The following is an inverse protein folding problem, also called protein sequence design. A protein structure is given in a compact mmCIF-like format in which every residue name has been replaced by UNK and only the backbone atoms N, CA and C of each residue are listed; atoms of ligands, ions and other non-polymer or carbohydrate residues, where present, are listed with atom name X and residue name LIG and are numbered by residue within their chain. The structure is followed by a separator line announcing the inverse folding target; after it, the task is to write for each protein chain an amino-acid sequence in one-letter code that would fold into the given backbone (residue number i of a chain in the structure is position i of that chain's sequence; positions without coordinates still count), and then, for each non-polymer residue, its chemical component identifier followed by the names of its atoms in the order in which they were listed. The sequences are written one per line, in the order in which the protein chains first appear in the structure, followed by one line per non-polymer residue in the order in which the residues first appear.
data_IF_939130139862
#
_entry.id   IF_939130139862
#
_cell.length_a   1.000
_cell.length_b   1.000
_cell.length_c   1.000
_cell.angle_alpha   90.00
_cell.angle_beta   90.00
_cell.angle_gamma   90.00
#
_symmetry.space_group_name_H-M   'P 1'
#
loop_
_entity.id
_entity.type
_entity.pdbx_description
1 polymer ?
2 non-polymer ?
3 non-polymer ?
4 non-polymer ?
5 water ?
#
# COMPACT_ATOMS: atom_id res chain seq x y z
N UNK A 5 10.91 16.77 5.54
CA UNK A 5 9.80 16.22 4.71
C UNK A 5 8.46 16.84 5.11
N UNK A 6 8.34 18.15 4.91
CA UNK A 6 7.20 18.93 5.43
C UNK A 6 5.82 18.53 4.88
N UNK A 7 5.80 17.91 3.71
CA UNK A 7 4.55 17.53 3.04
C UNK A 7 3.84 16.32 3.64
N UNK A 8 4.57 15.56 4.47
CA UNK A 8 4.04 14.38 5.16
C UNK A 8 2.89 14.69 6.11
N UNK A 9 2.98 15.85 6.78
CA UNK A 9 2.06 16.23 7.85
C UNK A 9 0.58 16.07 7.53
N UNK A 10 0.15 16.62 6.39
CA UNK A 10 -1.25 16.58 6.02
C UNK A 10 -1.76 15.14 5.79
N UNK A 11 -0.95 14.32 5.11
CA UNK A 11 -1.32 12.91 4.88
C UNK A 11 -1.42 12.11 6.18
N UNK A 12 -0.43 12.28 7.06
CA UNK A 12 -0.45 11.66 8.39
C UNK A 12 -1.67 12.10 9.21
N UNK A 13 -2.05 13.38 9.12
CA UNK A 13 -3.23 13.89 9.84
C UNK A 13 -4.53 13.27 9.33
N UNK A 14 -4.66 13.08 8.02
CA UNK A 14 -5.81 12.38 7.46
C UNK A 14 -5.86 10.92 7.95
N UNK A 15 -4.70 10.25 8.03
CA UNK A 15 -4.68 8.87 8.55
C UNK A 15 -5.12 8.82 10.00
N UNK A 16 -4.62 9.77 10.79
CA UNK A 16 -4.94 9.85 12.21
C UNK A 16 -6.43 10.03 12.49
N UNK A 17 -7.14 10.74 11.59
CA UNK A 17 -8.59 10.88 11.72
C UNK A 17 -9.31 9.51 11.76
N UNK A 18 -8.88 8.57 10.92
CA UNK A 18 -9.50 7.24 10.90
C UNK A 18 -9.04 6.44 12.11
N UNK A 19 -7.74 6.53 12.41
CA UNK A 19 -7.17 5.85 13.57
C UNK A 19 -7.84 6.23 14.89
N UNK A 20 -8.27 7.49 15.02
CA UNK A 20 -8.92 7.97 16.24
C UNK A 20 -10.41 7.60 16.34
N UNK A 21 -10.99 7.10 15.24
CA UNK A 21 -12.42 6.78 15.20
C UNK A 21 -12.69 5.35 15.67
N UNK A 22 -13.67 5.20 16.56
CA UNK A 22 -14.13 3.89 17.01
C UNK A 22 -15.66 3.88 17.04
N UNK A 23 -16.30 3.92 15.85
CA UNK A 23 -17.75 4.16 15.77
C UNK A 23 -18.58 2.99 16.29
N UNK A 24 -18.02 1.79 16.31
CA UNK A 24 -18.72 0.63 16.83
C UNK A 24 -18.37 0.35 18.31
N UNK A 25 -17.58 1.25 18.89
CA UNK A 25 -17.13 1.12 20.29
C UNK A 25 -16.53 -0.27 20.51
N UNK A 26 -15.64 -0.65 19.58
CA UNK A 26 -15.17 -2.04 19.49
C UNK A 26 -13.76 -2.30 20.03
N UNK A 27 -13.04 -1.25 20.43
CA UNK A 27 -11.62 -1.36 20.82
C UNK A 27 -11.34 -2.53 21.78
N UNK A 28 -12.04 -2.56 22.91
CA UNK A 28 -11.82 -3.60 23.92
C UNK A 28 -12.19 -5.00 23.44
N UNK A 29 -13.15 -5.07 22.51
CA UNK A 29 -13.55 -6.35 21.93
C UNK A 29 -12.51 -6.88 20.94
N UNK A 30 -12.04 -6.03 20.02
CA UNK A 30 -11.10 -6.49 19.00
C UNK A 30 -9.75 -6.91 19.62
N UNK A 31 -9.37 -6.28 20.73
CA UNK A 31 -8.17 -6.68 21.47
C UNK A 31 -8.19 -8.12 22.00
N UNK A 32 -9.37 -8.72 22.08
CA UNK A 32 -9.52 -10.12 22.52
C UNK A 32 -9.33 -11.12 21.36
N UNK A 33 -9.28 -10.61 20.13
CA UNK A 33 -9.13 -11.49 18.96
C UNK A 33 -7.83 -12.35 18.92
N UNK A 34 -6.64 -11.75 19.20
CA UNK A 34 -5.42 -12.56 19.30
C UNK A 34 -5.50 -13.81 20.19
N UNK A 35 -6.06 -13.68 21.38
CA UNK A 35 -6.25 -14.83 22.27
C UNK A 35 -7.08 -15.92 21.63
N UNK A 36 -8.19 -15.53 20.99
CA UNK A 36 -9.07 -16.49 20.31
C UNK A 36 -8.43 -17.16 19.11
N UNK A 37 -7.61 -16.40 18.37
CA UNK A 37 -6.83 -16.97 17.27
C UNK A 37 -5.80 -17.99 17.74
N UNK A 38 -5.13 -17.67 18.86
CA UNK A 38 -4.17 -18.57 19.49
C UNK A 38 -4.86 -19.89 19.90
N UNK A 39 -6.08 -19.78 20.43
CA UNK A 39 -6.89 -20.95 20.79
C UNK A 39 -7.60 -21.60 19.59
N UNK A 40 -7.49 -21.00 18.41
CA UNK A 40 -8.17 -21.50 17.21
C UNK A 40 -9.68 -21.71 17.46
N UNK A 41 -10.27 -20.75 18.17
CA UNK A 41 -11.64 -20.84 18.64
C UNK A 41 -12.58 -20.13 17.65
N UNK A 42 -13.01 -20.86 16.63
CA UNK A 42 -13.79 -20.30 15.54
C UNK A 42 -15.19 -19.82 15.99
N UNK A 43 -15.96 -20.66 16.73
CA UNK A 43 -17.24 -20.16 17.25
C UNK A 43 -17.07 -18.91 18.11
N UNK A 44 -15.99 -18.89 18.91
CA UNK A 44 -15.67 -17.73 19.75
C UNK A 44 -15.39 -16.47 18.94
N UNK A 45 -14.64 -16.62 17.85
CA UNK A 45 -14.34 -15.52 16.94
C UNK A 45 -15.63 -14.93 16.35
N UNK A 46 -16.51 -15.80 15.84
CA UNK A 46 -17.82 -15.38 15.33
C UNK A 46 -18.63 -14.67 16.44
N UNK A 47 -18.64 -15.28 17.63
CA UNK A 47 -19.36 -14.70 18.77
C UNK A 47 -18.87 -13.30 19.13
N UNK A 48 -17.55 -13.11 19.11
CA UNK A 48 -16.96 -11.81 19.45
C UNK A 48 -17.35 -10.76 18.39
N UNK A 49 -17.27 -11.13 17.12
CA UNK A 49 -17.71 -10.23 16.04
C UNK A 49 -19.18 -9.81 16.21
N UNK A 50 -20.06 -10.78 16.50
CA UNK A 50 -21.49 -10.50 16.65
C UNK A 50 -21.82 -9.53 17.79
N UNK A 51 -20.91 -9.38 18.76
CA UNK A 51 -21.07 -8.40 19.82
C UNK A 51 -21.10 -6.96 19.33
N UNK A 52 -20.45 -6.68 18.19
CA UNK A 52 -20.41 -5.30 17.68
C UNK A 52 -20.80 -5.11 16.20
N UNK A 53 -21.05 -6.19 15.48
CA UNK A 53 -21.39 -6.12 14.06
C UNK A 53 -22.79 -5.50 13.87
N UNK A 54 -22.86 -4.36 13.12
CA UNK A 54 -24.13 -3.65 12.90
C UNK A 54 -24.99 -4.32 11.83
N UNK A 55 -25.50 -5.51 12.16
CA UNK A 55 -26.33 -6.33 11.26
C UNK A 55 -27.63 -5.63 10.81
N UNK A 56 -28.10 -4.65 11.57
CA UNK A 56 -29.34 -3.93 11.25
C UNK A 56 -29.15 -2.82 10.22
N UNK A 57 -27.89 -2.49 9.91
CA UNK A 57 -27.59 -1.39 8.99
C UNK A 57 -26.65 -0.37 9.60
N UNK A 58 -26.09 0.49 8.76
CA UNK A 58 -25.13 1.51 9.18
C UNK A 58 -25.85 2.78 9.66
N UNK A 59 -25.37 3.37 10.77
CA UNK A 59 -25.87 4.67 11.27
C UNK A 59 -25.80 5.75 10.18
N UNK A 60 -26.90 6.48 10.01
CA UNK A 60 -27.04 7.44 8.92
C UNK A 60 -26.07 8.63 8.98
N UNK A 61 -25.60 8.97 10.18
CA UNK A 61 -24.67 10.09 10.36
C UNK A 61 -23.22 9.83 9.98
N UNK A 62 -22.88 8.58 9.66
CA UNK A 62 -21.50 8.17 9.32
C UNK A 62 -21.00 8.76 8.01
N UNK A 63 -19.73 9.15 8.00
CA UNK A 63 -19.04 9.56 6.78
C UNK A 63 -17.99 8.52 6.41
N UNK A 64 -17.06 8.90 5.52
CA UNK A 64 -15.96 8.02 5.12
C UNK A 64 -15.16 7.53 6.33
N UNK A 65 -14.90 8.44 7.28
CA UNK A 65 -14.05 8.14 8.42
C UNK A 65 -14.63 7.01 9.28
N UNK A 66 -15.90 7.14 9.66
CA UNK A 66 -16.56 6.11 10.46
C UNK A 66 -16.66 4.78 9.71
N UNK A 67 -17.06 4.81 8.45
CA UNK A 67 -17.19 3.58 7.67
C UNK A 67 -15.84 2.85 7.49
N UNK A 68 -14.75 3.60 7.26
CA UNK A 68 -13.40 3.01 7.13
C UNK A 68 -12.95 2.42 8.47
N UNK A 69 -13.22 3.13 9.57
CA UNK A 69 -12.89 2.64 10.90
C UNK A 69 -13.68 1.37 11.23
N UNK A 70 -14.95 1.34 10.81
CA UNK A 70 -15.79 0.15 10.99
C UNK A 70 -15.25 -1.04 10.20
N UNK A 71 -14.87 -0.79 8.94
CA UNK A 71 -14.27 -1.83 8.09
C UNK A 71 -12.96 -2.38 8.71
N UNK A 72 -12.16 -1.50 9.30
CA UNK A 72 -10.96 -1.91 10.04
C UNK A 72 -11.28 -2.95 11.13
N UNK A 73 -12.25 -2.62 11.99
CA UNK A 73 -12.52 -3.45 13.18
C UNK A 73 -13.19 -4.78 12.87
N UNK A 74 -14.14 -4.76 11.93
CA UNK A 74 -14.72 -5.99 11.39
C UNK A 74 -13.65 -6.77 10.60
N UNK A 75 -12.81 -6.03 9.88
CA UNK A 75 -11.77 -6.61 9.01
C UNK A 75 -10.84 -7.64 9.60
N UNK A 76 -10.34 -7.38 10.81
CA UNK A 76 -9.44 -8.33 11.44
C UNK A 76 -10.08 -9.71 11.67
N UNK A 77 -11.41 -9.74 11.82
CA UNK A 77 -12.16 -10.99 11.92
C UNK A 77 -12.25 -11.74 10.61
N UNK A 78 -12.23 -11.00 9.49
CA UNK A 78 -12.30 -11.58 8.15
C UNK A 78 -11.06 -12.40 7.82
N UNK A 79 -9.88 -11.79 7.97
CA UNK A 79 -8.60 -12.49 7.85
C UNK A 79 -8.48 -13.67 8.81
N UNK A 80 -8.96 -13.48 10.04
CA UNK A 80 -8.89 -14.50 11.09
C UNK A 80 -9.73 -15.73 10.74
N UNK A 81 -10.97 -15.51 10.31
CA UNK A 81 -11.84 -16.65 9.99
C UNK A 81 -11.30 -17.46 8.81
N UNK A 82 -10.85 -16.77 7.76
CA UNK A 82 -10.19 -17.42 6.62
C UNK A 82 -8.91 -18.19 7.02
N UNK A 83 -8.13 -17.62 7.93
CA UNK A 83 -6.91 -18.28 8.43
C UNK A 83 -7.23 -19.68 9.01
N UNK A 84 -8.37 -19.80 9.69
CA UNK A 84 -8.82 -21.09 10.24
C UNK A 84 -9.61 -21.97 9.24
N UNK A 85 -9.67 -21.53 7.98
CA UNK A 85 -10.25 -22.34 6.91
C UNK A 85 -11.72 -22.05 6.59
N UNK A 86 -12.21 -20.88 6.98
CA UNK A 86 -13.64 -20.56 6.82
C UNK A 86 -13.89 -19.27 6.03
N UNK A 87 -14.77 -19.33 5.04
CA UNK A 87 -15.20 -18.10 4.40
C UNK A 87 -16.05 -17.28 5.39
N UNK A 88 -15.58 -16.09 5.76
CA UNK A 88 -16.31 -15.33 6.78
C UNK A 88 -17.78 -15.08 6.39
N UNK A 89 -18.05 -14.82 5.12
CA UNK A 89 -19.42 -14.57 4.65
C UNK A 89 -20.33 -15.80 4.79
N UNK A 90 -19.71 -16.99 4.88
CA UNK A 90 -20.47 -18.23 5.01
C UNK A 90 -20.79 -18.61 6.45
N UNK A 91 -20.01 -18.09 7.40
CA UNK A 91 -20.18 -18.47 8.81
C UNK A 91 -20.76 -17.37 9.70
N UNK A 92 -20.84 -16.14 9.17
CA UNK A 92 -21.35 -15.00 9.95
C UNK A 92 -22.61 -14.47 9.28
N UNK A 93 -23.79 -14.72 9.90
CA UNK A 93 -25.01 -14.29 9.24
C UNK A 93 -25.10 -12.76 9.23
N UNK A 94 -25.58 -12.20 8.12
CA UNK A 94 -25.72 -10.75 8.01
C UNK A 94 -24.42 -10.00 7.77
N UNK A 95 -23.29 -10.71 7.67
CA UNK A 95 -22.00 -10.04 7.48
C UNK A 95 -21.84 -9.44 6.08
N UNK A 96 -22.17 -10.22 5.05
CA UNK A 96 -21.95 -9.79 3.68
C UNK A 96 -22.67 -8.46 3.34
N UNK A 97 -23.96 -8.28 3.72
CA UNK A 97 -24.60 -6.98 3.45
C UNK A 97 -23.91 -5.78 4.13
N UNK A 98 -23.46 -5.96 5.37
CA UNK A 98 -22.66 -4.94 6.06
C UNK A 98 -21.36 -4.59 5.29
N UNK A 99 -20.63 -5.62 4.85
CA UNK A 99 -19.38 -5.42 4.11
C UNK A 99 -19.63 -4.66 2.79
N UNK A 100 -20.68 -5.04 2.07
CA UNK A 100 -21.03 -4.36 0.82
C UNK A 100 -21.43 -2.89 1.05
N UNK A 101 -22.15 -2.62 2.14
CA UNK A 101 -22.54 -1.24 2.53
C UNK A 101 -21.34 -0.37 2.87
N UNK A 102 -20.36 -0.95 3.57
CA UNK A 102 -19.14 -0.25 3.95
C UNK A 102 -18.24 0.01 2.74
N UNK A 103 -18.18 -0.96 1.84
CA UNK A 103 -17.53 -0.77 0.53
C UNK A 103 -18.15 0.41 -0.23
N UNK A 104 -19.49 0.48 -0.25
CA UNK A 104 -20.23 1.58 -0.87
C UNK A 104 -19.83 2.93 -0.26
N UNK A 105 -19.74 2.96 1.07
CA UNK A 105 -19.51 4.19 1.82
C UNK A 105 -18.06 4.68 1.72
N UNK A 106 -17.13 3.77 1.40
CA UNK A 106 -15.72 4.12 1.32
C UNK A 106 -15.14 4.14 -0.11
N UNK A 107 -15.92 3.67 -1.08
CA UNK A 107 -15.44 3.42 -2.45
C UNK A 107 -14.14 2.57 -2.46
N UNK A 108 -14.13 1.57 -1.59
CA UNK A 108 -13.01 0.63 -1.46
C UNK A 108 -13.60 -0.80 -1.51
N UNK A 109 -12.74 -1.85 -1.57
CA UNK A 109 -13.29 -3.22 -1.60
C UNK A 109 -14.01 -3.59 -0.29
N UNK A 110 -14.88 -4.62 -0.33
CA UNK A 110 -15.64 -5.04 0.85
C UNK A 110 -14.88 -5.94 1.83
N UNK A 111 -13.67 -5.54 2.21
CA UNK A 111 -12.88 -6.23 3.24
C UNK A 111 -11.78 -5.29 3.72
N UNK A 112 -10.96 -5.73 4.68
CA UNK A 112 -9.84 -4.90 5.15
C UNK A 112 -8.71 -4.87 4.12
N UNK A 113 -8.07 -3.71 4.01
CA UNK A 113 -6.91 -3.52 3.14
C UNK A 113 -5.71 -3.09 4.01
N UNK A 114 -4.56 -2.96 3.36
CA UNK A 114 -3.36 -2.43 3.99
C UNK A 114 -3.61 -1.15 4.81
N UNK A 115 -4.36 -0.21 4.23
CA UNK A 115 -4.67 1.06 4.90
C UNK A 115 -5.36 0.86 6.24
N UNK A 116 -6.40 0.02 6.25
CA UNK A 116 -7.15 -0.29 7.48
C UNK A 116 -6.27 -0.82 8.62
N UNK A 117 -5.34 -1.71 8.28
CA UNK A 117 -4.56 -2.42 9.31
C UNK A 117 -3.30 -1.66 9.72
N UNK A 118 -2.90 -0.64 8.97
CA UNK A 118 -1.67 0.09 9.26
C UNK A 118 -1.96 1.54 9.65
N UNK A 119 -2.03 2.43 8.67
CA UNK A 119 -2.16 3.87 8.97
C UNK A 119 -3.50 4.27 9.59
N UNK A 120 -4.55 3.49 9.33
CA UNK A 120 -5.86 3.78 9.91
C UNK A 120 -6.11 3.07 11.24
N UNK A 121 -5.08 2.40 11.74
CA UNK A 121 -5.13 1.56 12.94
C UNK A 121 -4.34 2.32 14.02
N UNK A 122 -4.98 2.59 15.18
CA UNK A 122 -4.26 3.34 16.23
C UNK A 122 -3.02 2.60 16.70
N UNK A 123 -2.04 3.35 17.19
CA UNK A 123 -0.71 2.82 17.46
C UNK A 123 -0.50 2.36 18.90
N UNK A 124 -1.35 2.82 19.82
CA UNK A 124 -1.14 2.54 21.24
C UNK A 124 -1.42 1.08 21.58
N UNK A 125 -0.68 0.56 22.56
CA UNK A 125 -0.81 -0.82 23.03
C UNK A 125 -2.24 -1.17 23.45
N UNK A 126 -2.93 -0.23 24.11
CA UNK A 126 -4.31 -0.50 24.52
C UNK A 126 -5.36 -0.22 23.43
N UNK A 127 -4.92 0.00 22.19
CA UNK A 127 -5.84 0.33 21.08
C UNK A 127 -5.53 -0.36 19.77
N UNK A 128 -4.27 -0.68 19.51
CA UNK A 128 -3.87 -1.23 18.20
C UNK A 128 -4.52 -2.58 17.94
N UNK A 129 -5.26 -2.67 16.84
CA UNK A 129 -5.86 -3.93 16.38
C UNK A 129 -4.80 -4.79 15.71
N UNK A 130 -4.93 -6.11 15.86
CA UNK A 130 -3.96 -7.05 15.34
C UNK A 130 -4.62 -8.42 15.16
N UNK A 131 -4.13 -9.22 14.21
CA UNK A 131 -4.55 -10.61 14.07
C UNK A 131 -3.99 -11.47 15.21
N UNK A 132 -2.70 -11.29 15.51
CA UNK A 132 -1.96 -12.25 16.36
C UNK A 132 -1.50 -11.71 17.70
N UNK A 133 -1.41 -10.39 17.83
CA UNK A 133 -0.79 -9.79 19.00
C UNK A 133 0.70 -10.02 19.14
N UNK A 134 1.33 -10.57 18.10
CA UNK A 134 2.78 -10.86 18.16
C UNK A 134 3.62 -9.59 17.93
N UNK A 135 4.79 -9.50 18.59
CA UNK A 135 5.65 -8.35 18.37
C UNK A 135 6.06 -8.19 16.89
N UNK A 136 6.29 -9.30 16.20
CA UNK A 136 6.61 -9.29 14.77
C UNK A 136 5.53 -8.65 13.89
N UNK A 137 4.25 -8.87 14.22
CA UNK A 137 3.16 -8.19 13.54
C UNK A 137 3.17 -6.67 13.83
N UNK A 138 3.45 -6.31 15.08
CA UNK A 138 3.56 -4.89 15.44
C UNK A 138 4.67 -4.22 14.63
N UNK A 139 5.79 -4.91 14.46
CA UNK A 139 6.91 -4.43 13.66
C UNK A 139 6.55 -4.31 12.18
N UNK A 140 5.82 -5.31 11.67
CA UNK A 140 5.32 -5.29 10.31
C UNK A 140 4.44 -4.07 10.02
N UNK A 141 3.50 -3.79 10.93
CA UNK A 141 2.65 -2.60 10.80
C UNK A 141 3.46 -1.31 10.86
N UNK A 142 4.42 -1.24 11.78
CA UNK A 142 5.29 -0.06 11.90
C UNK A 142 6.07 0.20 10.60
N UNK A 143 6.59 -0.87 9.99
CA UNK A 143 7.37 -0.75 8.75
C UNK A 143 6.59 0.01 7.67
N UNK A 144 5.29 -0.25 7.57
CA UNK A 144 4.45 0.45 6.60
C UNK A 144 4.15 1.89 7.05
N UNK A 145 3.89 2.08 8.35
CA UNK A 145 3.66 3.44 8.86
C UNK A 145 4.86 4.38 8.64
N UNK A 146 6.08 3.83 8.58
CA UNK A 146 7.29 4.62 8.32
C UNK A 146 7.19 5.40 6.99
N UNK A 147 6.62 4.79 5.96
CA UNK A 147 6.71 5.35 4.61
C UNK A 147 5.41 5.69 3.88
N UNK A 148 4.26 5.26 4.39
CA UNK A 148 2.99 5.51 3.67
C UNK A 148 2.69 6.99 3.39
N UNK A 149 2.75 7.85 4.40
CA UNK A 149 2.49 9.28 4.21
C UNK A 149 3.49 9.94 3.25
N UNK A 150 4.75 9.52 3.35
CA UNK A 150 5.82 10.00 2.45
C UNK A 150 5.57 9.55 1.02
N UNK A 151 5.07 8.33 0.85
CA UNK A 151 4.74 7.81 -0.48
C UNK A 151 3.60 8.59 -1.12
N UNK A 152 2.56 8.89 -0.32
CA UNK A 152 1.44 9.72 -0.80
C UNK A 152 1.89 11.13 -1.21
N UNK A 153 2.79 11.72 -0.44
CA UNK A 153 3.42 12.98 -0.82
C UNK A 153 4.20 12.81 -2.12
N UNK A 154 4.93 11.69 -2.25
CA UNK A 154 5.72 11.40 -3.45
C UNK A 154 4.85 11.28 -4.70
N UNK A 155 3.67 10.66 -4.58
CA UNK A 155 2.72 10.61 -5.71
C UNK A 155 2.36 12.01 -6.17
N UNK A 156 2.00 12.88 -5.21
CA UNK A 156 1.66 14.27 -5.54
C UNK A 156 2.82 14.99 -6.25
N UNK A 157 4.04 14.79 -5.76
CA UNK A 157 5.24 15.42 -6.34
C UNK A 157 5.56 14.88 -7.76
N UNK A 158 5.24 13.61 -7.99
CA UNK A 158 5.47 12.97 -9.29
C UNK A 158 4.52 13.53 -10.37
N UNK A 159 3.26 13.66 -9.98
CA UNK A 159 2.23 14.27 -10.84
C UNK A 159 2.56 15.73 -11.16
N UNK A 160 3.09 16.45 -10.17
CA UNK A 160 3.54 17.84 -10.37
C UNK A 160 4.75 17.93 -11.30
N UNK A 161 5.71 17.03 -11.11
CA UNK A 161 6.93 16.95 -11.91
C UNK A 161 6.64 16.69 -13.40
N UNK A 162 5.61 15.89 -13.65
CA UNK A 162 5.18 15.53 -15.01
C UNK A 162 5.04 16.74 -15.94
N UNK A 163 4.51 17.84 -15.42
CA UNK A 163 4.29 19.05 -16.21
C UNK A 163 5.42 20.09 -16.11
N UNK A 164 6.53 19.69 -15.48
CA UNK A 164 7.70 20.56 -15.37
C UNK A 164 8.70 20.28 -16.50
N UNK A 165 9.09 21.34 -17.19
CA UNK A 165 10.08 21.25 -18.27
C UNK A 165 11.47 20.91 -17.73
N UNK A 166 12.15 20.00 -18.43
CA UNK A 166 13.54 19.64 -18.14
C UNK A 166 14.49 20.84 -18.27
N UNK A 167 14.13 21.80 -19.11
CA UNK A 167 14.89 23.05 -19.31
C UNK A 167 14.83 23.98 -18.09
N UNK A 168 13.85 23.76 -17.22
CA UNK A 168 13.67 24.57 -16.01
C UNK A 168 14.51 24.00 -14.86
N UNK A 169 15.17 24.88 -14.08
CA UNK A 169 15.89 24.44 -12.87
C UNK A 169 14.97 23.74 -11.85
N UNK A 170 13.67 24.02 -11.92
CA UNK A 170 12.69 23.35 -11.08
C UNK A 170 12.69 21.82 -11.25
N UNK A 171 13.01 21.34 -12.45
CA UNK A 171 12.99 19.89 -12.70
C UNK A 171 13.97 19.16 -11.77
N UNK A 172 15.22 19.63 -11.77
CA UNK A 172 16.25 19.06 -10.89
C UNK A 172 15.85 19.18 -9.41
N UNK A 173 15.33 20.35 -9.03
CA UNK A 173 14.93 20.63 -7.65
C UNK A 173 13.78 19.72 -7.18
N UNK A 174 12.73 19.60 -8.00
CA UNK A 174 11.59 18.73 -7.70
C UNK A 174 11.99 17.26 -7.68
N UNK A 175 12.91 16.86 -8.56
CA UNK A 175 13.42 15.48 -8.59
C UNK A 175 14.19 15.12 -7.33
N UNK A 176 15.02 16.05 -6.86
CA UNK A 176 15.77 15.90 -5.61
C UNK A 176 14.84 15.75 -4.40
N UNK A 177 13.76 16.53 -4.40
CA UNK A 177 12.76 16.47 -3.35
C UNK A 177 12.01 15.13 -3.38
N UNK A 178 11.66 14.68 -4.58
CA UNK A 178 11.00 13.38 -4.75
C UNK A 178 11.83 12.22 -4.22
N UNK A 179 13.14 12.27 -4.50
CA UNK A 179 14.06 11.26 -4.04
C UNK A 179 14.07 11.17 -2.51
N UNK A 180 14.04 12.33 -1.85
CA UNK A 180 14.04 12.43 -0.39
C UNK A 180 12.81 11.75 0.24
N UNK A 181 11.66 11.90 -0.40
CA UNK A 181 10.43 11.25 0.05
C UNK A 181 10.46 9.75 -0.19
N UNK A 182 10.98 9.34 -1.33
CA UNK A 182 11.11 7.92 -1.68
C UNK A 182 12.11 7.17 -0.81
N UNK A 183 13.06 7.90 -0.23
CA UNK A 183 14.02 7.34 0.73
C UNK A 183 13.34 6.62 1.93
N UNK A 184 12.16 7.08 2.30
CA UNK A 184 11.36 6.41 3.35
C UNK A 184 11.01 4.94 3.06
N UNK A 185 10.75 4.60 1.79
CA UNK A 185 10.59 3.19 1.38
C UNK A 185 11.81 2.35 1.73
N UNK A 186 13.01 2.92 1.57
CA UNK A 186 14.24 2.22 1.89
C UNK A 186 14.30 1.97 3.39
N UNK A 187 13.99 3.01 4.17
CA UNK A 187 13.94 2.92 5.63
C UNK A 187 12.97 1.83 6.12
N UNK A 188 11.82 1.72 5.45
CA UNK A 188 10.83 0.68 5.76
C UNK A 188 11.40 -0.74 5.65
N UNK A 189 12.12 -1.00 4.57
CA UNK A 189 12.72 -2.33 4.33
C UNK A 189 13.84 -2.62 5.34
N UNK A 190 14.67 -1.62 5.62
CA UNK A 190 15.74 -1.76 6.61
C UNK A 190 15.12 -2.18 7.95
N UNK A 191 14.07 -1.46 8.37
CA UNK A 191 13.33 -1.76 9.58
C UNK A 191 12.78 -3.18 9.59
N UNK A 192 12.11 -3.56 8.51
CA UNK A 192 11.48 -4.87 8.41
C UNK A 192 12.54 -6.00 8.46
N UNK A 193 13.68 -5.78 7.82
CA UNK A 193 14.75 -6.76 7.81
C UNK A 193 15.38 -6.95 9.21
N UNK A 194 15.45 -5.86 9.97
CA UNK A 194 16.02 -5.86 11.31
C UNK A 194 15.07 -6.44 12.36
N UNK A 195 13.80 -6.11 12.26
CA UNK A 195 12.88 -6.36 13.36
C UNK A 195 11.89 -7.51 13.20
N UNK A 196 11.66 -7.98 11.97
CA UNK A 196 10.69 -9.05 11.73
C UNK A 196 11.36 -10.41 11.50
N UNK A 197 11.04 -11.38 12.35
CA UNK A 197 11.50 -12.76 12.15
C UNK A 197 10.87 -13.36 10.88
N UNK A 198 11.72 -13.88 9.96
CA UNK A 198 11.23 -14.51 8.72
C UNK A 198 10.34 -15.71 9.01
N UNK A 199 10.76 -16.52 9.99
CA UNK A 199 10.01 -17.69 10.42
C UNK A 199 8.64 -17.32 11.00
N UNK A 200 8.61 -16.33 11.90
CA UNK A 200 7.34 -15.87 12.46
C UNK A 200 6.45 -15.28 11.37
N UNK A 201 7.03 -14.53 10.43
CA UNK A 201 6.21 -14.03 9.33
C UNK A 201 5.58 -15.18 8.55
N UNK A 202 6.42 -16.10 8.09
CA UNK A 202 5.95 -17.16 7.19
C UNK A 202 4.97 -18.11 7.88
N UNK A 203 5.30 -18.51 9.11
CA UNK A 203 4.51 -19.51 9.82
C UNK A 203 3.30 -18.96 10.54
N UNK A 204 3.41 -17.72 11.04
CA UNK A 204 2.41 -17.18 11.96
C UNK A 204 1.62 -15.99 11.41
N UNK A 205 2.23 -15.17 10.56
CA UNK A 205 1.51 -13.98 10.04
C UNK A 205 0.87 -14.23 8.67
N UNK A 206 1.66 -14.76 7.75
CA UNK A 206 1.23 -15.03 6.37
C UNK A 206 -0.17 -15.73 6.26
N UNK A 207 -0.46 -16.74 7.12
CA UNK A 207 -1.77 -17.41 7.09
C UNK A 207 -3.01 -16.51 7.24
N UNK A 208 -2.82 -15.29 7.78
CA UNK A 208 -3.92 -14.37 7.99
C UNK A 208 -4.27 -13.49 6.78
N UNK A 209 -3.48 -13.60 5.70
CA UNK A 209 -3.59 -12.71 4.54
C UNK A 209 -4.14 -13.38 3.28
N UNK A 210 -4.91 -14.45 3.46
CA UNK A 210 -5.52 -15.16 2.33
C UNK A 210 -6.72 -14.40 1.72
N UNK A 211 -7.07 -14.69 0.45
CA UNK A 211 -8.28 -14.05 -0.10
C UNK A 211 -9.59 -14.57 0.52
N UNK A 212 -10.63 -13.74 0.47
CA UNK A 212 -11.97 -14.15 0.86
C UNK A 212 -12.96 -13.82 -0.27
N UNK A 213 -14.09 -14.51 -0.27
CA UNK A 213 -15.12 -14.28 -1.29
C UNK A 213 -16.26 -13.42 -0.72
N UNK A 214 -16.52 -12.30 -1.39
CA UNK A 214 -17.63 -11.41 -1.05
C UNK A 214 -18.26 -10.97 -2.36
N UNK A 215 -19.59 -11.03 -2.44
CA UNK A 215 -20.31 -10.54 -3.62
C UNK A 215 -19.98 -11.26 -4.92
N UNK A 216 -19.62 -12.54 -4.81
CA UNK A 216 -19.37 -13.38 -5.96
C UNK A 216 -18.03 -13.18 -6.64
N UNK A 217 -17.08 -12.58 -5.92
CA UNK A 217 -15.69 -12.53 -6.39
C UNK A 217 -14.70 -12.63 -5.21
N UNK A 218 -13.42 -12.78 -5.53
CA UNK A 218 -12.37 -12.96 -4.54
C UNK A 218 -11.64 -11.64 -4.30
N UNK A 219 -11.45 -11.31 -3.02
CA UNK A 219 -10.67 -10.13 -2.65
C UNK A 219 -9.44 -10.51 -1.87
N UNK A 220 -8.29 -10.02 -2.34
CA UNK A 220 -7.00 -10.30 -1.73
C UNK A 220 -6.88 -9.73 -0.31
N UNK A 221 -6.06 -10.38 0.48
CA UNK A 221 -5.81 -9.98 1.86
C UNK A 221 -4.87 -8.78 1.92
N UNK A 222 -4.76 -8.16 3.10
CA UNK A 222 -3.90 -6.98 3.19
C UNK A 222 -2.43 -7.33 2.99
N UNK A 223 -1.71 -6.41 2.36
CA UNK A 223 -0.29 -6.57 2.09
C UNK A 223 0.29 -5.26 1.61
N UNK A 224 1.56 -5.03 1.89
CA UNK A 224 2.27 -3.83 1.42
C UNK A 224 2.31 -3.72 -0.10
N UNK A 225 2.04 -4.82 -0.78
CA UNK A 225 1.86 -4.83 -2.23
C UNK A 225 0.75 -3.84 -2.65
N UNK A 226 -0.19 -3.58 -1.72
CA UNK A 226 -1.31 -2.63 -1.96
C UNK A 226 -0.92 -1.15 -1.83
N UNK A 227 0.31 -0.86 -1.41
CA UNK A 227 0.81 0.52 -1.35
C UNK A 227 0.79 1.08 -2.77
N UNK A 228 0.34 2.33 -2.93
CA UNK A 228 0.19 2.92 -4.27
C UNK A 228 1.52 3.28 -4.97
N UNK A 229 2.61 2.61 -4.61
CA UNK A 229 3.89 2.79 -5.29
C UNK A 229 3.75 2.49 -6.79
N UNK A 230 2.98 1.46 -7.13
CA UNK A 230 2.74 1.11 -8.54
C UNK A 230 2.06 2.23 -9.33
N UNK A 231 1.24 3.03 -8.65
CA UNK A 231 0.60 4.19 -9.28
C UNK A 231 1.63 5.28 -9.55
N UNK A 232 2.48 5.55 -8.56
CA UNK A 232 3.57 6.50 -8.73
C UNK A 232 4.44 6.11 -9.93
N UNK A 233 4.80 4.83 -10.01
CA UNK A 233 5.69 4.36 -11.07
C UNK A 233 5.01 4.24 -12.44
N UNK A 234 3.69 4.05 -12.43
CA UNK A 234 2.88 4.13 -13.64
C UNK A 234 3.09 5.51 -14.29
N UNK A 235 2.93 6.57 -13.49
CA UNK A 235 3.18 7.93 -13.95
C UNK A 235 4.65 8.15 -14.32
N UNK A 236 5.55 7.70 -13.44
CA UNK A 236 6.98 7.95 -13.62
C UNK A 236 7.59 7.27 -14.85
N UNK A 237 7.35 5.98 -15.02
CA UNK A 237 8.00 5.21 -16.10
C UNK A 237 7.17 4.15 -16.82
N UNK A 238 6.13 3.63 -16.16
CA UNK A 238 5.48 2.40 -16.63
C UNK A 238 4.21 2.47 -17.47
N UNK A 239 3.65 3.67 -17.64
CA UNK A 239 2.31 3.83 -18.22
C UNK A 239 2.18 3.30 -19.66
N UNK A 240 3.25 3.36 -20.42
CA UNK A 240 3.25 2.91 -21.82
C UNK A 240 4.02 1.59 -22.02
N UNK A 241 4.29 0.87 -20.94
CA UNK A 241 4.99 -0.40 -21.00
C UNK A 241 4.15 -1.45 -21.74
N UNK A 242 4.79 -2.19 -22.65
CA UNK A 242 4.11 -3.26 -23.38
C UNK A 242 4.16 -4.62 -22.65
N UNK A 243 4.80 -4.64 -21.48
CA UNK A 243 4.89 -5.85 -20.65
C UNK A 243 3.52 -6.20 -20.05
N UNK A 244 2.94 -7.28 -20.57
CA UNK A 244 1.59 -7.73 -20.21
C UNK A 244 1.47 -8.18 -18.76
N UNK A 245 2.49 -8.90 -18.28
CA UNK A 245 2.57 -9.36 -16.90
C UNK A 245 2.57 -8.17 -15.92
N UNK A 246 3.31 -7.12 -16.28
CA UNK A 246 3.40 -5.90 -15.50
C UNK A 246 2.06 -5.15 -15.47
N UNK A 247 1.40 -5.07 -16.62
CA UNK A 247 0.07 -4.46 -16.73
C UNK A 247 -0.95 -5.21 -15.86
N UNK A 248 -0.92 -6.54 -15.92
CA UNK A 248 -1.78 -7.40 -15.11
C UNK A 248 -1.57 -7.15 -13.62
N UNK A 249 -0.31 -7.04 -13.21
CA UNK A 249 0.05 -6.75 -11.82
C UNK A 249 -0.63 -5.45 -11.33
N UNK A 250 -0.47 -4.37 -12.08
CA UNK A 250 -1.06 -3.08 -11.72
C UNK A 250 -2.58 -3.09 -11.68
N UNK A 251 -3.20 -3.73 -12.68
CA UNK A 251 -4.67 -3.84 -12.72
C UNK A 251 -5.23 -4.69 -11.58
N UNK A 252 -4.44 -5.66 -11.12
CA UNK A 252 -4.82 -6.50 -9.99
C UNK A 252 -4.97 -5.70 -8.69
N UNK A 253 -4.07 -4.76 -8.46
CA UNK A 253 -4.02 -4.07 -7.17
C UNK A 253 -4.71 -2.71 -7.16
N UNK A 254 -5.03 -2.23 -8.37
CA UNK A 254 -5.73 -0.97 -8.55
C UNK A 254 -6.99 -0.78 -7.66
N UNK A 255 -7.87 -1.79 -7.55
CA UNK A 255 -9.05 -1.64 -6.67
C UNK A 255 -8.76 -1.36 -5.20
N UNK A 256 -7.58 -1.74 -4.72
CA UNK A 256 -7.27 -1.66 -3.29
C UNK A 256 -6.69 -0.33 -2.85
N UNK A 257 -6.37 0.55 -3.81
CA UNK A 257 -5.80 1.86 -3.48
C UNK A 257 -6.90 2.92 -3.42
N UNK A 258 -6.61 4.04 -2.77
CA UNK A 258 -7.59 5.12 -2.63
C UNK A 258 -8.14 5.57 -3.99
N UNK A 259 -9.44 5.92 -4.05
CA UNK A 259 -10.08 6.43 -5.25
C UNK A 259 -9.26 7.49 -5.99
N UNK A 260 -8.63 8.39 -5.27
CA UNK A 260 -7.82 9.45 -5.88
C UNK A 260 -6.65 8.86 -6.68
N UNK A 261 -6.07 7.76 -6.19
CA UNK A 261 -4.96 7.10 -6.90
C UNK A 261 -5.40 6.26 -8.08
N UNK A 262 -6.60 5.71 -8.01
CA UNK A 262 -7.21 5.06 -9.17
C UNK A 262 -7.49 6.07 -10.29
N UNK A 263 -7.86 7.30 -9.92
CA UNK A 263 -8.11 8.37 -10.91
C UNK A 263 -6.81 8.87 -11.52
N UNK A 264 -5.78 8.99 -10.69
CA UNK A 264 -4.44 9.33 -11.18
C UNK A 264 -3.98 8.29 -12.21
N UNK A 265 -4.17 7.02 -11.87
CA UNK A 265 -3.81 5.92 -12.76
C UNK A 265 -4.50 6.02 -14.13
N UNK A 266 -5.82 6.23 -14.12
CA UNK A 266 -6.62 6.35 -15.34
C UNK A 266 -6.21 7.54 -16.18
N UNK A 267 -5.89 8.64 -15.50
CA UNK A 267 -5.46 9.88 -16.15
C UNK A 267 -4.21 9.69 -17.01
N UNK A 268 -3.29 8.83 -16.54
CA UNK A 268 -1.99 8.68 -17.17
C UNK A 268 -1.81 7.44 -18.04
N UNK A 269 -2.82 6.57 -18.05
CA UNK A 269 -2.82 5.35 -18.88
C UNK A 269 -2.67 5.63 -20.39
N UNK A 270 -3.27 6.72 -20.85
CA UNK A 270 -3.21 7.11 -22.26
C UNK A 270 -2.19 8.19 -22.59
N UNK A 271 -1.29 8.46 -21.64
CA UNK A 271 -0.20 9.40 -21.86
C UNK A 271 1.15 8.66 -21.88
N UNK A 272 2.16 9.25 -22.54
CA UNK A 272 3.52 8.77 -22.32
C UNK A 272 3.91 9.01 -20.86
N UNK A 273 4.77 8.15 -20.32
CA UNK A 273 5.22 8.31 -18.95
C UNK A 273 6.17 9.50 -18.84
N UNK A 274 6.40 9.95 -17.61
CA UNK A 274 7.30 11.08 -17.33
C UNK A 274 8.67 10.87 -17.96
N UNK A 275 9.25 9.69 -17.76
CA UNK A 275 10.55 9.33 -18.31
C UNK A 275 10.59 9.51 -19.84
N UNK A 276 9.54 9.05 -20.53
CA UNK A 276 9.44 9.13 -21.99
C UNK A 276 9.48 10.58 -22.46
N UNK A 277 8.68 11.42 -21.81
CA UNK A 277 8.62 12.85 -22.11
C UNK A 277 9.97 13.53 -21.81
N UNK A 278 10.53 13.25 -20.63
CA UNK A 278 11.80 13.86 -20.21
C UNK A 278 12.96 13.48 -21.14
N UNK A 279 13.01 12.22 -21.57
CA UNK A 279 14.05 11.78 -22.51
C UNK A 279 13.85 12.38 -23.90
N UNK A 280 12.60 12.49 -24.33
CA UNK A 280 12.27 13.13 -25.62
C UNK A 280 12.71 14.59 -25.62
N UNK A 281 12.50 15.26 -24.49
CA UNK A 281 12.90 16.66 -24.36
C UNK A 281 14.41 16.82 -24.33
N UNK A 282 15.09 15.99 -23.52
CA UNK A 282 16.55 16.01 -23.45
C UNK A 282 17.19 15.82 -24.83
N UNK A 283 16.66 14.85 -25.59
CA UNK A 283 17.14 14.59 -26.95
C UNK A 283 16.84 15.74 -27.91
N UNK A 284 15.73 16.44 -27.71
CA UNK A 284 15.35 17.55 -28.59
C UNK A 284 16.23 18.78 -28.38
N UNK A 285 16.54 19.09 -27.11
CA UNK A 285 17.23 20.33 -26.73
C UNK A 285 18.76 20.21 -26.75
N UNK A 286 19.28 19.00 -26.43
CA UNK A 286 20.73 18.81 -26.30
C UNK A 286 21.14 18.67 -24.83
N UNK A 287 22.27 17.97 -24.63
CA UNK A 287 22.77 17.76 -23.27
C UNK A 287 23.75 18.87 -22.86
N UNK A 288 24.03 19.80 -23.78
CA UNK A 288 24.86 20.96 -23.50
C UNK A 288 24.14 21.94 -22.55
N UNK A 289 22.81 21.95 -22.63
CA UNK A 289 21.97 22.72 -21.71
C UNK A 289 22.19 22.19 -20.29
N UNK A 290 22.62 23.08 -19.39
CA UNK A 290 22.95 22.72 -18.01
C UNK A 290 21.76 22.19 -17.20
N UNK A 291 20.59 22.77 -17.44
CA UNK A 291 19.36 22.34 -16.78
C UNK A 291 18.90 20.96 -17.24
N UNK A 292 19.24 20.61 -18.49
CA UNK A 292 18.96 19.27 -19.01
C UNK A 292 19.88 18.24 -18.34
N UNK A 293 21.19 18.56 -18.26
CA UNK A 293 22.15 17.66 -17.60
C UNK A 293 21.77 17.44 -16.14
N UNK A 294 21.48 18.54 -15.42
CA UNK A 294 21.07 18.48 -14.01
C UNK A 294 19.74 17.75 -13.77
N UNK A 295 18.78 17.98 -14.66
CA UNK A 295 17.46 17.35 -14.55
C UNK A 295 17.55 15.84 -14.68
N UNK A 296 18.31 15.38 -15.67
CA UNK A 296 18.48 13.96 -15.91
C UNK A 296 19.25 13.29 -14.77
N UNK A 297 20.24 13.99 -14.24
CA UNK A 297 21.07 13.49 -13.13
C UNK A 297 20.22 13.28 -11.90
N UNK A 298 19.39 14.28 -11.57
CA UNK A 298 18.47 14.21 -10.45
C UNK A 298 17.43 13.10 -10.67
N UNK A 299 16.96 12.97 -11.91
CA UNK A 299 16.02 11.91 -12.27
C UNK A 299 16.63 10.53 -12.08
N UNK A 300 17.91 10.38 -12.43
CA UNK A 300 18.63 9.11 -12.24
C UNK A 300 18.65 8.69 -10.76
N UNK A 301 18.85 9.67 -9.87
CA UNK A 301 18.85 9.44 -8.43
C UNK A 301 17.48 8.97 -7.90
N UNK A 302 16.40 9.38 -8.57
CA UNK A 302 15.06 8.87 -8.27
C UNK A 302 14.99 7.37 -8.56
N UNK A 303 15.54 6.94 -9.69
CA UNK A 303 15.62 5.53 -10.02
C UNK A 303 16.56 4.76 -9.07
N UNK A 304 17.64 5.41 -8.67
CA UNK A 304 18.57 4.81 -7.69
C UNK A 304 17.84 4.47 -6.38
N UNK A 305 17.07 5.40 -5.84
CA UNK A 305 16.35 5.14 -4.59
C UNK A 305 15.26 4.07 -4.75
N UNK A 306 14.61 4.03 -5.91
CA UNK A 306 13.64 2.97 -6.20
C UNK A 306 14.31 1.58 -6.15
N UNK A 307 15.51 1.50 -6.70
CA UNK A 307 16.27 0.24 -6.73
C UNK A 307 16.80 -0.14 -5.34
N UNK A 308 17.08 0.87 -4.52
CA UNK A 308 17.53 0.66 -3.15
C UNK A 308 16.39 0.23 -2.23
N UNK A 309 15.14 0.46 -2.65
CA UNK A 309 14.00 -0.18 -2.01
C UNK A 309 13.84 -1.60 -2.59
N UNK A 310 13.79 -1.69 -3.91
CA UNK A 310 13.34 -2.89 -4.61
C UNK A 310 14.27 -4.10 -4.48
N UNK A 311 15.58 -3.87 -4.56
CA UNK A 311 16.55 -4.99 -4.47
C UNK A 311 16.67 -5.62 -3.07
N UNK A 312 16.81 -4.79 -2.00
CA UNK A 312 16.72 -5.30 -0.62
C UNK A 312 15.37 -5.92 -0.28
N UNK A 313 14.28 -5.38 -0.85
CA UNK A 313 12.95 -5.96 -0.63
C UNK A 313 12.85 -7.38 -1.16
N UNK A 314 13.49 -7.64 -2.30
CA UNK A 314 13.49 -8.98 -2.89
C UNK A 314 14.18 -9.97 -1.93
N UNK A 315 15.30 -9.54 -1.33
CA UNK A 315 16.02 -10.36 -0.35
C UNK A 315 15.17 -10.62 0.90
N UNK A 316 14.48 -9.58 1.38
CA UNK A 316 13.56 -9.69 2.52
C UNK A 316 12.49 -10.75 2.25
N UNK A 317 11.89 -10.68 1.06
CA UNK A 317 10.82 -11.59 0.65
C UNK A 317 11.32 -13.02 0.43
N UNK A 318 12.46 -13.16 -0.25
CA UNK A 318 13.04 -14.49 -0.47
C UNK A 318 13.49 -15.16 0.83
N UNK A 319 14.02 -14.38 1.77
CA UNK A 319 14.36 -14.88 3.11
C UNK A 319 13.11 -15.44 3.84
N UNK A 320 12.00 -14.72 3.76
CA UNK A 320 10.76 -15.19 4.37
C UNK A 320 10.23 -16.45 3.67
N UNK A 321 10.22 -16.42 2.34
CA UNK A 321 9.64 -17.54 1.59
C UNK A 321 10.52 -18.79 1.50
N UNK A 322 11.78 -18.65 1.91
CA UNK A 322 12.69 -19.80 2.06
C UNK A 322 12.31 -20.64 3.29
N UNK A 323 11.54 -20.04 4.20
CA UNK A 323 11.01 -20.75 5.38
C UNK A 323 9.95 -21.77 4.97
N UNK A 336 10.18 -16.76 -3.35
CA UNK A 336 9.27 -15.61 -3.50
C UNK A 336 8.69 -15.52 -4.92
N UNK A 337 7.44 -15.03 -5.05
CA UNK A 337 6.79 -14.83 -6.34
C UNK A 337 7.69 -14.17 -7.39
N UNK A 338 7.63 -14.69 -8.62
CA UNK A 338 8.48 -14.27 -9.74
C UNK A 338 8.24 -12.83 -10.17
N UNK A 339 7.05 -12.33 -9.85
CA UNK A 339 6.65 -10.94 -10.07
C UNK A 339 7.70 -9.92 -9.58
N UNK A 340 8.32 -10.23 -8.43
CA UNK A 340 9.28 -9.34 -7.79
C UNK A 340 10.56 -9.15 -8.61
N UNK A 341 11.12 -10.25 -9.09
CA UNK A 341 12.32 -10.23 -9.92
C UNK A 341 12.09 -9.54 -11.25
N UNK A 342 10.91 -9.78 -11.82
CA UNK A 342 10.51 -9.18 -13.11
C UNK A 342 10.37 -7.67 -13.04
N UNK A 343 9.80 -7.18 -11.94
CA UNK A 343 9.67 -5.75 -11.73
C UNK A 343 11.03 -5.08 -11.51
N UNK A 344 11.89 -5.76 -10.75
CA UNK A 344 13.25 -5.27 -10.52
C UNK A 344 13.98 -5.04 -11.84
N UNK A 345 13.88 -6.03 -12.73
CA UNK A 345 14.48 -5.96 -14.06
C UNK A 345 13.96 -4.75 -14.85
N UNK A 346 12.64 -4.55 -14.83
CA UNK A 346 12.01 -3.40 -15.46
C UNK A 346 12.56 -2.05 -14.95
N UNK A 347 12.80 -1.98 -13.64
CA UNK A 347 13.31 -0.77 -12.99
C UNK A 347 14.76 -0.48 -13.38
N UNK A 348 15.61 -1.52 -13.40
CA UNK A 348 16.98 -1.39 -13.91
C UNK A 348 17.00 -0.90 -15.36
N UNK A 349 16.11 -1.44 -16.19
CA UNK A 349 16.00 -1.03 -17.59
C UNK A 349 15.58 0.43 -17.70
N UNK A 350 14.67 0.87 -16.83
CA UNK A 350 14.26 2.27 -16.79
C UNK A 350 15.42 3.20 -16.44
N UNK A 351 16.16 2.88 -15.37
CA UNK A 351 17.35 3.66 -15.01
C UNK A 351 18.40 3.70 -16.13
N UNK A 352 18.59 2.56 -16.79
CA UNK A 352 19.53 2.45 -17.91
C UNK A 352 19.23 3.47 -19.01
N UNK A 353 17.96 3.68 -19.31
CA UNK A 353 17.53 4.68 -20.29
C UNK A 353 18.01 6.08 -19.90
N UNK A 354 17.89 6.42 -18.61
CA UNK A 354 18.34 7.70 -18.09
C UNK A 354 19.87 7.83 -18.16
N UNK A 355 20.58 6.78 -17.76
CA UNK A 355 22.06 6.73 -17.83
C UNK A 355 22.58 6.86 -19.27
N UNK A 356 21.86 6.25 -20.20
CA UNK A 356 22.19 6.30 -21.63
C UNK A 356 22.03 7.70 -22.24
N UNK A 357 21.06 8.46 -21.73
CA UNK A 357 20.83 9.84 -22.17
C UNK A 357 21.99 10.75 -21.78
N UNK A 358 22.46 10.51 -20.50
CA UNK A 358 23.61 11.27 -19.96
C UNK A 358 24.94 10.78 -20.51
N UNK A 359 24.93 9.68 -21.25
CA UNK A 359 26.15 9.12 -21.84
C UNK A 359 26.15 9.23 -23.36
X LIG B 1 5.43 -7.13 -2.91
X LIG B 1 6.72 -10.07 0.73
X LIG B 1 7.62 -6.24 3.53
X LIG B 1 6.36 -3.27 -0.07
X LIG B 1 5.69 -8.26 -2.17
X LIG B 1 5.56 -9.63 -2.63
X LIG B 1 5.91 -10.44 -1.62
X LIG B 1 6.29 -9.62 -0.49
X LIG B 1 5.92 -11.99 -1.65
X LIG B 1 5.07 -10.06 -4.02
X LIG B 1 3.54 -9.87 -4.01
X LIG B 1 2.77 -10.89 -3.18
X LIG B 1 2.16 -10.48 -2.16
X LIG B 1 2.76 -12.10 -3.52
X LIG B 1 7.08 -9.30 1.81
X LIG B 1 7.52 -9.78 3.10
X LIG B 1 7.77 -8.72 3.87
X LIG B 1 7.48 -7.53 3.10
X LIG B 1 7.66 -11.28 3.46
X LIG B 1 8.26 -8.68 5.35
X LIG B 1 8.74 -9.75 5.98
X LIG B 1 7.35 -5.11 2.80
X LIG B 1 7.50 -3.74 3.26
X LIG B 1 7.15 -2.92 2.27
X LIG B 1 6.78 -3.74 1.14
X LIG B 1 7.97 -3.37 4.67
X LIG B 1 7.14 -1.37 2.27
X LIG B 1 6.85 -0.66 3.36
X LIG B 1 5.99 -4.00 -1.16
X LIG B 1 5.57 -3.45 -2.42
X LIG B 1 5.27 -4.64 -3.31
X LIG B 1 5.55 -5.81 -2.51
X LIG B 1 5.43 -1.95 -2.78
X LIG B 1 4.79 -4.57 -4.78
X LIG B 1 6.01 -4.96 -5.65
X LIG B 1 7.14 -3.93 -5.80
X LIG B 1 6.91 -2.69 -5.82
X LIG B 1 8.31 -4.37 -5.93
X LIG B 1 6.14 -8.29 -0.87
X LIG B 1 7.08 -7.92 1.85
X LIG B 1 6.91 -5.07 1.49
X LIG B 1 5.96 -5.39 -1.25
X LIG B 1 6.57 -6.67 0.31
X LIG C 1 2.32 -10.00 1.00
X LIG C 1 3.52 -9.22 1.34
X LIG C 1 3.40 -7.77 0.84
X LIG C 1 4.32 -6.97 1.00
X LIG C 1 3.81 -9.24 2.85
X LIG C 1 2.71 -8.65 3.74
X LIG C 1 2.73 -7.43 4.40
X LIG C 1 1.55 -9.23 4.03
X LIG C 1 0.83 -8.45 4.84
X LIG C 1 1.52 -7.34 5.08
X LIG C 1 1.23 -6.23 5.84
X LIG C 1 2.15 -5.17 5.94
X LIG C 1 3.37 -5.26 5.25
X LIG C 1 3.66 -6.39 4.48
X LIG C 1 2.38 -7.41 0.27
X LIG C 1 -0.29 -6.18 6.67
X LIG D 1 -19.47 -17.60 -4.95
X LIG D 1 -19.67 -18.83 -4.10
X LIG D 1 -18.68 -17.93 -6.19
X LIG D 1 -20.82 -17.04 -5.38
X LIG D 1 -18.72 -16.56 -4.15
#
# INVERSE_FOLDING_TARGET
MERTLDRVGVFAATHAAVAASDPLQARALVLQLPGLNRNKDVPGIVGLLREFLPVRGLPSGWGFVEAAAAMRDIGFFLGSLKRHGHEPAEVVPGLEPVLLDLARATNLPPRETLLHVTVWNPTAADAQRSYTGLPDEAHLLESVRISMAALEAAIALTVELFDVSLRSPEFAQRSDELEAYLQKMVESIVYAYRFISPQVFYDELRPFYEPIRVGGQSYLGPGAVEMPLFVLEHVLWGSQSDDQTYREFKETYLPYVLPAYRAVYARFSGEPALIDRALDEARAVGTRDEHVRAGLTALERVFKVLLRFRAPHLKLAERAYEVGQSGPEIGSGGYAPSMLGELLTLTYAARSRVRAALDES
HEM CHA CHB CHC CHD C1A C2A C3A C4A CMA CAA CBA CGA O1A O2A C1B C2B C3B C4B CMB CAB CBB C1C C2C C3C C4C CMC CAC CBC C1D C2D C3D C4D CMD CAD CBD CGD O1D O2D NA NB NC ND FE
DTE N CA C OXT CB CG CD2 CD1 NE1 CE2 CZ2 CH2 CZ3 CE3 O CL
PO4 P O1 O2 O3 O4
#
